data_IF_074868512745
#
_entry.id   IF_074868512745
#
_cell.length_a   1.000
_cell.length_b   1.000
_cell.length_c   1.000
_cell.angle_alpha   90.00
_cell.angle_beta   90.00
_cell.angle_gamma   90.00
#
_symmetry.space_group_name_H-M   'P 1'
#
loop_
_entity.id
_entity.type
_entity.pdbx_description
1 polymer ?
#
# COMPACT_ATOMS: atom_id res chain seq x y z
N UNK A 1 -53.85 52.45 -12.71
CA UNK A 1 -54.17 51.59 -12.50
C UNK A 1 -52.89 50.22 -13.00
N UNK A 2 -52.48 49.53 -12.19
CA UNK A 2 -52.03 47.91 -12.41
C UNK A 2 -50.76 48.19 -13.32
N UNK A 3 -49.94 47.20 -13.30
CA UNK A 3 -48.02 47.37 -13.93
C UNK A 3 -47.69 46.65 -14.36
N UNK A 4 -47.33 46.16 -14.64
CA UNK A 4 -45.80 45.17 -15.29
C UNK A 4 -45.25 45.14 -16.65
N UNK A 5 -43.60 45.16 -16.82
CA UNK A 5 -43.06 43.91 -17.43
C UNK A 5 -41.45 44.69 -17.48
N UNK A 6 -40.44 44.38 -16.88
CA UNK A 6 -39.35 44.27 -16.93
C UNK A 6 -38.56 42.97 -17.53
N UNK A 7 -38.24 42.71 -18.75
CA UNK A 7 -37.41 41.11 -18.49
C UNK A 7 -36.12 42.00 -18.81
N UNK A 8 -35.46 41.27 -17.63
CA UNK A 8 -34.16 41.15 -17.62
C UNK A 8 -33.25 39.65 -18.38
N UNK A 9 -32.74 39.59 -19.63
CA UNK A 9 -31.98 38.54 -19.97
C UNK A 9 -31.11 37.97 -19.39
N UNK A 10 -30.80 36.92 -19.31
CA UNK A 10 -29.76 35.93 -18.44
C UNK A 10 -28.62 35.94 -19.57
N UNK A 11 -27.39 36.38 -18.76
CA UNK A 11 -25.88 35.88 -19.26
C UNK A 11 -25.99 35.00 -18.80
N UNK A 12 -25.69 33.70 -19.51
CA UNK A 12 -24.87 32.64 -19.76
C UNK A 12 -23.46 32.90 -19.75
N UNK A 13 -23.33 32.56 -18.67
CA UNK A 13 -21.08 33.29 -18.47
C UNK A 13 -20.61 31.47 -18.72
N UNK A 14 -20.30 31.16 -19.66
CA UNK A 14 -19.65 29.92 -19.98
C UNK A 14 -18.10 30.10 -19.05
N UNK A 15 -18.19 29.39 -18.14
CA UNK A 15 -16.44 29.20 -16.88
C UNK A 15 -15.93 28.46 -18.18
N UNK A 16 -14.90 28.32 -18.91
CA UNK A 16 -14.11 27.67 -19.53
C UNK A 16 -12.87 26.98 -18.19
N UNK A 17 -12.83 26.05 -17.60
CA UNK A 17 -12.03 25.35 -16.78
C UNK A 17 -10.79 25.25 -17.34
N UNK A 18 -10.45 26.53 -17.72
CA UNK A 18 -8.80 26.25 -17.58
C UNK A 18 -8.16 24.98 -16.79
N UNK A 19 -7.38 23.69 -17.50
CA UNK A 19 -6.97 22.94 -16.93
C UNK A 19 -5.51 23.58 -15.93
N UNK A 20 -5.28 23.16 -15.21
CA UNK A 20 -3.78 23.81 -14.92
C UNK A 20 -2.78 23.05 -15.86
N UNK A 21 -2.08 23.80 -16.58
CA UNK A 21 -1.24 23.70 -16.99
C UNK A 21 0.01 23.75 -16.09
N UNK A 22 0.66 22.60 -15.92
CA UNK A 22 1.96 22.10 -15.18
C UNK A 22 2.76 22.39 -16.32
N UNK A 23 3.36 23.74 -16.38
CA UNK A 23 4.59 23.58 -16.82
C UNK A 23 5.83 22.69 -16.51
N UNK A 24 5.98 21.83 -17.06
CA UNK A 24 7.44 20.86 -17.24
C UNK A 24 8.35 22.19 -17.29
N UNK A 25 9.03 22.32 -16.54
CA UNK A 25 10.28 23.32 -16.63
C UNK A 25 11.59 22.18 -17.09
N UNK A 26 11.98 22.77 -17.94
CA UNK A 26 12.94 21.91 -18.73
C UNK A 26 14.16 22.57 -17.82
N UNK A 27 15.41 21.47 -18.29
CA UNK A 27 16.83 21.70 -18.06
C UNK A 27 17.78 22.24 -17.17
N UNK A 28 17.22 23.50 -16.76
CA UNK A 28 17.95 24.04 -15.53
C UNK A 28 17.61 24.18 -14.05
N UNK A 29 17.34 22.84 -13.80
CA UNK A 29 17.52 22.40 -12.47
C UNK A 29 18.72 22.20 -11.58
N UNK A 30 18.80 23.86 -10.88
CA UNK A 30 19.98 23.87 -10.06
C UNK A 30 19.67 22.82 -8.69
N UNK A 31 20.90 22.68 -8.71
CA UNK A 31 21.43 21.48 -7.57
C UNK A 31 20.84 21.96 -6.09
N UNK A 32 20.53 20.48 -5.41
CA UNK A 32 19.55 20.82 -4.49
C UNK A 32 21.00 21.65 -3.30
N UNK A 33 20.70 23.21 -2.70
CA UNK A 33 21.90 23.54 -2.12
C UNK A 33 21.90 22.97 -0.64
N UNK A 34 20.44 22.24 0.18
CA UNK A 34 20.00 21.93 1.13
C UNK A 34 20.13 20.62 1.57
N UNK A 35 20.49 19.54 0.39
CA UNK A 35 20.75 18.26 1.04
C UNK A 35 22.54 17.77 0.60
N UNK A 36 23.40 17.81 1.55
CA UNK A 36 24.49 16.67 0.91
C UNK A 36 24.08 15.66 1.09
N UNK A 37 24.59 15.03 0.00
CA UNK A 37 24.48 13.57 -0.53
C UNK A 37 26.08 13.48 -0.46
N UNK A 38 26.49 12.91 0.87
CA UNK A 38 27.90 12.36 0.98
C UNK A 38 27.52 10.93 0.43
N UNK A 39 28.02 10.54 -0.93
CA UNK A 39 28.81 9.10 -0.85
C UNK A 39 29.82 9.10 0.01
N UNK A 40 29.90 8.45 1.19
CA UNK A 40 30.72 7.96 1.72
C UNK A 40 31.60 6.56 0.79
N UNK A 41 32.11 7.12 0.52
CA UNK A 41 33.28 5.99 -0.51
C UNK A 41 34.26 5.58 0.74
N UNK A 42 34.50 4.34 1.02
CA UNK A 42 35.13 3.11 1.98
C UNK A 42 35.39 1.92 0.79
N UNK A 43 36.08 2.51 0.18
CA UNK A 43 37.33 1.43 -0.74
C UNK A 43 36.63 1.28 -1.94
N UNK A 44 37.38 1.60 -2.96
CA UNK A 44 37.88 0.90 -4.36
C UNK A 44 36.89 1.33 -5.46
N UNK A 45 37.47 2.11 -6.22
CA UNK A 45 37.03 2.39 -7.91
C UNK A 45 36.19 3.43 -8.22
N UNK A 46 36.54 4.54 -8.52
CA UNK A 46 35.54 5.63 -9.27
C UNK A 46 34.52 5.61 -10.62
N UNK A 47 34.25 3.87 -10.58
CA UNK A 47 33.56 3.44 -11.46
C UNK A 47 32.03 3.05 -11.05
N UNK A 48 31.72 2.97 -10.30
CA UNK A 48 29.86 2.96 -9.40
C UNK A 48 29.55 4.17 -9.28
N UNK A 49 29.84 4.93 -8.56
CA UNK A 49 29.21 6.04 -7.54
C UNK A 49 28.26 7.15 -8.65
N UNK A 50 28.55 7.12 -9.85
CA UNK A 50 27.54 8.23 -10.64
C UNK A 50 26.34 7.94 -10.90
N UNK A 51 25.67 7.10 -11.18
CA UNK A 51 24.33 5.83 -11.29
C UNK A 51 23.92 5.96 -9.87
N UNK A 52 24.43 5.58 -9.23
CA UNK A 52 23.62 6.29 -7.48
C UNK A 52 23.55 7.45 -7.04
N UNK A 53 24.15 8.55 -7.27
CA UNK A 53 24.16 9.48 -7.24
C UNK A 53 22.79 9.99 -7.85
N UNK A 54 23.01 9.99 -8.71
CA UNK A 54 22.19 10.25 -10.12
C UNK A 54 20.56 10.24 -9.52
N UNK A 55 20.00 8.74 -9.06
CA UNK A 55 18.89 8.16 -8.68
C UNK A 55 18.35 8.69 -7.26
N UNK A 56 19.47 8.98 -6.78
CA UNK A 56 19.26 9.75 -4.76
C UNK A 56 18.55 11.73 -5.68
N UNK A 57 19.66 12.21 -6.35
CA UNK A 57 19.37 13.41 -6.48
C UNK A 57 17.66 13.53 -7.19
N UNK A 58 17.63 12.71 -8.21
CA UNK A 58 15.86 12.25 -8.48
C UNK A 58 14.98 11.89 -7.28
N UNK A 59 15.62 11.03 -6.65
CA UNK A 59 14.58 10.53 -5.69
C UNK A 59 14.18 11.89 -5.05
N UNK A 60 14.81 12.31 -3.96
CA UNK A 60 14.78 14.05 -3.90
C UNK A 60 13.82 14.77 -4.56
N UNK A 61 13.99 14.76 -5.50
CA UNK A 61 13.29 15.97 -6.64
C UNK A 61 11.81 15.32 -6.51
N UNK A 62 11.78 14.01 -7.10
CA UNK A 62 10.46 13.22 -6.97
C UNK A 62 9.74 13.72 -5.43
N UNK A 63 10.16 13.26 -4.29
CA UNK A 63 9.72 13.70 -2.58
C UNK A 63 9.50 15.69 -2.91
N UNK A 64 10.39 16.35 -3.37
CA UNK A 64 9.79 17.61 -3.41
C UNK A 64 8.38 17.81 -4.26
N UNK A 65 8.50 17.18 -5.24
CA UNK A 65 7.10 16.97 -6.40
C UNK A 65 5.54 16.21 -5.62
N UNK A 66 6.25 15.38 -4.58
CA UNK A 66 4.97 15.18 -4.00
C UNK A 66 4.71 15.79 -2.77
N UNK A 67 5.44 16.26 -2.15
CA UNK A 67 5.01 17.02 -0.77
C UNK A 67 4.31 18.12 -1.60
N UNK A 68 4.93 19.14 -2.68
CA UNK A 68 3.97 20.00 -2.81
C UNK A 68 2.26 20.34 -3.24
N UNK A 69 1.74 18.97 -3.54
CA UNK A 69 0.14 18.87 -3.29
C UNK A 69 -0.15 18.85 -1.97
N UNK A 70 0.42 18.35 -1.14
CA UNK A 70 -0.04 17.94 0.44
C UNK A 70 0.41 19.40 1.07
N UNK A 71 1.10 20.22 0.95
CA UNK A 71 1.76 21.18 1.65
C UNK A 71 0.71 22.37 1.36
N UNK A 72 -0.09 22.27 0.49
CA UNK A 72 -1.29 22.86 -0.14
C UNK A 72 -2.56 22.99 0.39
N UNK A 73 -2.60 21.89 1.06
CA UNK A 73 -3.84 21.30 1.18
C UNK A 73 -4.83 22.12 2.35
N UNK A 74 -5.85 22.51 2.50
CA UNK A 74 -6.81 22.58 3.25
C UNK A 74 -7.15 21.96 4.16
N UNK A 75 -6.57 21.76 5.54
CA UNK A 75 -7.21 20.56 6.26
C UNK A 75 -8.48 20.72 7.37
N UNK A 76 -9.23 21.61 6.96
CA UNK A 76 -10.55 22.31 7.89
C UNK A 76 -11.65 22.03 6.56
N UNK A 77 -11.20 21.28 5.88
CA UNK A 77 -12.24 20.57 4.29
C UNK A 77 -11.76 19.82 3.85
N UNK A 78 -11.07 18.28 4.63
CA UNK A 78 -10.56 17.38 4.31
C UNK A 78 -11.04 16.55 3.27
N UNK A 79 -10.53 16.10 2.02
CA UNK A 79 -10.92 15.34 0.95
C UNK A 79 -11.35 13.72 1.27
N UNK A 80 -11.30 13.11 0.04
CA UNK A 80 -11.32 11.71 0.68
C UNK A 80 -10.21 10.70 0.85
N UNK A 81 -8.69 11.76 0.63
CA UNK A 81 -7.41 11.13 0.80
C UNK A 81 -7.02 11.36 1.81
N UNK A 82 -7.93 12.14 2.64
CA UNK A 82 -7.00 13.29 3.86
C UNK A 82 -7.80 12.43 5.33
N UNK A 83 -9.69 12.02 4.52
CA UNK A 83 -9.83 10.79 5.68
C UNK A 83 -9.45 9.69 5.68
N UNK A 84 -9.22 8.87 4.21
CA UNK A 84 -8.41 7.41 3.97
C UNK A 84 -7.51 7.75 4.89
N UNK A 85 -6.24 8.38 4.72
CA UNK A 85 -5.17 8.29 5.61
C UNK A 85 -4.87 8.71 6.71
N UNK A 86 -5.33 9.88 6.91
CA UNK A 86 -5.59 10.39 8.57
C UNK A 86 -6.76 9.78 9.56
N UNK A 87 -7.70 9.26 8.58
CA UNK A 87 -9.29 8.77 9.21
C UNK A 87 -9.90 10.20 9.14
N UNK A 88 -11.25 9.79 9.45
CA UNK A 88 -12.61 10.30 9.16
C UNK A 88 -12.96 11.59 10.42
N UNK A 89 -12.20 11.69 10.86
CA UNK A 89 -11.87 12.33 12.31
C UNK A 89 -11.29 13.78 12.02
N UNK A 90 -10.22 13.55 10.89
CA UNK A 90 -8.98 14.31 10.66
C UNK A 90 -9.68 16.05 10.72
N UNK A 91 -10.54 16.28 9.96
CA UNK A 91 -10.72 17.32 10.38
C UNK A 91 -11.16 18.29 11.49
N UNK A 92 -11.41 17.08 12.80
CA UNK A 92 -11.64 18.03 13.78
C UNK A 92 -10.12 17.73 15.18
N UNK A 93 -9.04 17.06 14.26
CA UNK A 93 -7.70 17.01 15.46
C UNK A 93 -6.68 17.92 14.58
N UNK A 94 -6.58 19.13 15.48
CA UNK A 94 -5.93 20.43 14.98
C UNK A 94 -4.59 20.55 15.51
N UNK A 95 -3.55 19.31 16.01
CA UNK A 95 -2.93 18.54 16.56
C UNK A 95 -2.03 17.80 15.52
N UNK A 96 -3.03 16.72 14.62
CA UNK A 96 -2.67 16.30 14.06
C UNK A 96 -2.61 17.04 12.19
N UNK A 97 -3.60 17.61 12.37
CA UNK A 97 -3.34 18.87 10.80
C UNK A 97 -1.90 19.91 10.54
N UNK A 98 -1.87 20.11 12.68
CA UNK A 98 -0.99 21.39 12.08
C UNK A 98 0.95 20.51 12.28
N UNK A 99 0.57 19.63 12.66
CA UNK A 99 2.24 18.33 12.21
C UNK A 99 1.70 17.85 11.08
N UNK A 100 0.98 17.56 10.22
CA UNK A 100 0.77 17.22 8.96
C UNK A 100 1.58 18.23 8.32
N UNK A 101 0.96 19.85 8.23
CA UNK A 101 1.30 20.79 7.51
C UNK A 101 2.53 21.30 7.49
N UNK A 102 3.00 21.04 8.65
CA UNK A 102 4.55 21.35 9.08
C UNK A 102 5.46 20.37 8.20
N UNK A 103 5.33 18.69 8.48
CA UNK A 103 6.03 18.20 7.23
C UNK A 103 6.39 18.45 6.03
N UNK A 104 5.51 18.68 5.59
CA UNK A 104 4.83 19.18 3.97
C UNK A 104 5.63 20.67 3.65
N UNK A 105 5.31 21.25 4.44
CA UNK A 105 6.00 22.84 4.48
C UNK A 105 6.78 22.82 4.60
N UNK A 106 7.96 22.13 5.22
CA UNK A 106 9.52 22.02 5.79
C UNK A 106 10.35 21.55 4.48
N UNK A 107 9.39 20.17 3.96
CA UNK A 107 10.14 19.83 2.38
C UNK A 107 10.43 20.66 1.69
N UNK A 108 9.31 21.57 1.55
CA UNK A 108 9.29 22.87 0.40
C UNK A 108 10.10 24.22 0.75
N UNK A 109 9.97 24.25 2.13
CA UNK A 109 11.20 25.43 2.26
C UNK A 109 12.67 24.60 2.19
N UNK A 110 13.04 23.76 2.30
CA UNK A 110 14.42 22.96 2.37
C UNK A 110 14.73 22.93 0.33
N UNK A 111 13.65 22.69 -0.39
CA UNK A 111 13.40 22.92 -1.87
C UNK A 111 13.41 24.88 -2.38
N UNK A 112 13.00 25.15 -1.27
CA UNK A 112 12.95 26.78 -1.75
C UNK A 112 14.17 27.62 -1.17
N UNK A 113 14.89 27.06 -0.43
CA UNK A 113 16.22 27.58 0.41
C UNK A 113 15.83 28.35 1.32
N UNK A 114 14.31 28.43 1.82
CA UNK A 114 14.12 29.53 2.88
C UNK A 114 14.53 28.84 4.53
N UNK A 115 15.21 27.97 4.55
CA UNK A 115 15.57 27.06 5.51
C UNK A 115 17.59 27.26 5.39
N UNK A 116 17.97 27.48 6.60
CA UNK A 116 19.62 27.13 6.79
C UNK A 116 19.87 25.42 7.36
N UNK A 117 20.63 24.73 6.67
CA UNK A 117 21.48 23.53 6.79
C UNK A 117 20.73 22.46 6.34
N UNK A 118 21.46 21.23 6.15
CA UNK A 118 21.66 20.51 4.88
C UNK A 118 21.57 18.75 5.63
N UNK A 119 20.49 18.02 5.53
CA UNK A 119 20.28 16.79 5.49
C UNK A 119 21.80 16.00 4.70
N UNK A 120 21.71 15.24 5.96
CA UNK A 120 23.17 13.66 4.99
C UNK A 120 22.29 13.21 4.85
N UNK A 121 22.20 12.64 3.35
CA UNK A 121 21.71 10.90 2.73
C UNK A 121 23.38 10.30 2.73
N UNK A 122 23.13 9.56 2.85
CA UNK A 122 24.51 7.97 3.09
C UNK A 122 23.95 6.32 2.11
N UNK A 123 24.41 6.28 1.65
CA UNK A 123 24.50 4.49 1.04
C UNK A 123 25.08 3.22 1.87
N UNK A 124 25.26 3.67 3.02
CA UNK A 124 25.79 2.97 3.79
C UNK A 124 25.98 2.85 5.50
N UNK A 125 25.94 1.92 5.92
CA UNK A 125 25.63 1.99 7.63
C UNK A 125 26.58 2.97 8.04
N UNK A 126 25.91 3.94 9.14
CA UNK A 126 26.50 4.64 9.58
C UNK A 126 26.42 4.43 11.08
N UNK A 127 27.79 4.64 12.24
CA UNK A 127 27.44 4.82 13.28
C UNK A 127 27.12 5.82 14.01
N UNK A 128 26.07 5.72 15.17
CA UNK A 128 25.48 6.53 15.95
C UNK A 128 25.79 6.54 17.07
N UNK A 129 26.48 7.84 17.28
CA UNK A 129 27.72 7.96 18.53
C UNK A 129 26.55 7.79 19.99
N UNK A 130 25.42 8.17 19.56
CA UNK A 130 24.15 8.58 20.76
C UNK A 130 23.50 7.12 21.22
N UNK A 131 24.08 5.83 20.52
CA UNK A 131 23.71 4.81 20.67
C UNK A 131 24.32 4.10 21.13
N UNK A 132 24.04 2.88 21.89
CA UNK A 132 24.96 2.05 22.62
C UNK A 132 24.88 0.42 21.22
N UNK A 133 26.49 -0.28 20.92
CA UNK A 133 26.14 -1.10 20.05
C UNK A 133 25.02 -2.28 19.59
N UNK A 134 24.42 -2.57 20.86
CA UNK A 134 23.20 -2.99 20.76
C UNK A 134 21.65 -2.01 20.49
N UNK A 135 21.68 -0.94 20.37
CA UNK A 135 20.88 0.31 19.98
C UNK A 135 20.70 0.48 18.39
N UNK A 136 22.18 0.22 17.84
CA UNK A 136 22.79 0.58 16.64
C UNK A 136 21.48 0.22 15.87
N UNK A 137 21.02 1.13 15.21
CA UNK A 137 20.12 0.44 13.27
C UNK A 137 21.06 0.56 12.28
N UNK A 138 21.17 -0.63 11.83
CA UNK A 138 21.81 -1.37 10.61
C UNK A 138 20.62 -1.06 9.88
N UNK A 139 21.32 -1.29 8.32
CA UNK A 139 20.64 -2.10 7.11
C UNK A 139 20.38 -3.27 7.38
N UNK A 140 20.92 -4.21 8.07
CA UNK A 140 20.67 -5.43 8.35
C UNK A 140 20.05 -6.11 9.54
N UNK A 141 19.01 -5.03 9.81
CA UNK A 141 18.92 -4.75 11.68
C UNK A 141 17.55 -6.04 11.87
N UNK A 142 18.98 -6.94 12.57
CA UNK A 142 17.79 -7.84 13.43
C UNK A 142 17.02 -7.41 15.00
N UNK A 143 15.80 -7.38 14.32
CA UNK A 143 14.81 -7.45 15.68
C UNK A 143 15.43 -8.82 16.37
N UNK A 144 15.56 -8.51 17.74
CA UNK A 144 16.02 -10.06 18.24
C UNK A 144 15.06 -10.63 18.46
N UNK A 145 15.45 -12.35 17.99
CA UNK A 145 14.40 -13.05 17.89
C UNK A 145 13.63 -13.54 16.59
N UNK A 146 14.43 -12.80 15.65
CA UNK A 146 13.61 -12.65 14.34
C UNK A 146 14.93 -12.96 13.31
N UNK A 147 14.60 -13.25 11.73
CA UNK A 147 15.58 -13.64 11.37
C UNK A 147 15.67 -12.24 10.38
N UNK A 148 17.36 -11.68 10.39
CA UNK A 148 17.49 -10.50 9.55
C UNK A 148 16.46 -10.05 8.38
N UNK A 149 15.68 -8.68 8.60
CA UNK A 149 14.99 -8.17 7.91
C UNK A 149 15.98 -7.21 7.12
N UNK A 150 15.75 -6.95 5.80
CA UNK A 150 16.82 -6.11 4.50
C UNK A 150 15.51 -4.88 5.12
N UNK A 151 15.69 -3.71 5.34
CA UNK A 151 15.05 -2.64 5.38
C UNK A 151 15.82 -1.20 4.09
N UNK A 152 14.47 -0.77 3.78
CA UNK A 152 14.96 0.34 2.76
C UNK A 152 15.67 1.56 3.40
N UNK A 153 15.42 1.97 4.34
CA UNK A 153 16.88 2.93 4.63
C UNK A 153 16.40 3.17 6.24
N UNK A 154 17.48 3.87 7.33
CA UNK A 154 16.64 4.16 8.17
C UNK A 154 17.37 6.26 8.28
N UNK A 155 16.62 6.67 9.82
CA UNK A 155 17.08 7.85 9.78
C UNK A 155 17.39 7.94 10.79
N UNK A 156 17.91 9.27 11.47
CA UNK A 156 18.63 9.30 13.10
C UNK A 156 19.05 10.75 12.87
N UNK A 157 19.20 11.42 14.03
CA UNK A 157 19.51 12.78 14.07
C UNK A 157 19.99 12.41 15.34
N UNK A 158 21.34 13.63 15.54
CA UNK A 158 21.90 14.43 16.85
C UNK A 158 21.22 15.82 17.29
N UNK A 159 20.25 15.89 16.77
CA UNK A 159 19.47 17.10 16.86
C UNK A 159 18.51 17.75 16.33
N UNK A 160 17.06 18.69 16.54
CA UNK A 160 16.74 19.57 15.76
C UNK A 160 16.73 20.38 14.40
N UNK A 161 17.88 20.41 14.44
CA UNK A 161 18.33 21.43 13.03
C UNK A 161 18.59 20.35 11.57
N UNK A 162 18.41 21.03 10.84
CA UNK A 162 18.18 20.03 9.37
C UNK A 162 20.04 19.52 9.32
N UNK A 163 20.79 20.03 9.84
CA UNK A 163 22.62 19.39 9.26
C UNK A 163 23.12 18.54 10.21
N UNK A 164 22.05 18.18 11.20
CA UNK A 164 21.99 17.37 12.61
C UNK A 164 21.18 15.51 12.31
N UNK A 165 20.85 16.30 11.41
CA UNK A 165 19.77 14.97 10.63
C UNK A 165 20.58 14.05 9.37
N UNK A 166 20.30 12.72 9.42
CA UNK A 166 20.82 11.49 8.76
C UNK A 166 20.08 10.55 8.13
N UNK A 167 19.96 10.43 6.59
CA UNK A 167 19.47 9.14 6.68
C UNK A 167 20.31 8.49 5.91
N UNK A 168 20.15 7.47 5.89
CA UNK A 168 20.49 5.80 5.42
C UNK A 168 19.90 5.06 4.83
N UNK A 169 19.75 5.08 3.36
CA UNK A 169 19.53 4.56 2.18
C UNK A 169 20.16 2.84 2.13
N UNK A 170 19.47 1.67 2.31
CA UNK A 170 19.74 -0.09 2.13
C UNK A 170 19.90 -0.07 0.23
N UNK A 171 20.27 -1.19 0.51
CA UNK A 171 20.27 -2.27 -0.58
C UNK A 171 18.68 -2.18 -0.97
N UNK A 172 17.74 -2.23 -0.55
CA UNK A 172 16.35 -2.50 -0.90
C UNK A 172 16.03 -0.53 -1.41
N UNK A 173 16.43 -0.02 -1.48
CA UNK A 173 16.12 1.18 -2.21
C UNK A 173 17.00 1.65 -3.28
N UNK A 174 18.09 0.51 -4.02
CA UNK A 174 18.35 0.36 -5.04
C UNK A 174 18.18 -0.68 -5.76
N UNK A 175 17.21 -1.46 -5.58
CA UNK A 175 16.80 -2.93 -5.89
C UNK A 175 15.67 -2.42 -7.28
N UNK A 176 15.50 -3.58 -8.38
CA UNK A 176 15.01 -3.35 -9.58
C UNK A 176 13.58 -3.31 -8.51
N UNK A 177 12.23 -2.39 -9.32
CA UNK A 177 11.10 -2.54 -8.78
C UNK A 177 10.72 -1.83 -7.87
N UNK A 178 12.22 -0.59 -7.32
CA UNK A 178 12.22 0.52 -7.30
C UNK A 178 12.54 1.53 -7.81
N UNK A 179 11.68 1.86 -8.55
CA UNK A 179 11.34 3.15 -9.90
C UNK A 179 11.83 4.58 -9.29
N UNK A 180 12.09 5.34 -9.46
CA UNK A 180 11.67 6.45 -9.72
C UNK A 180 10.51 7.30 -10.16
N UNK A 181 9.83 8.36 -9.83
CA UNK A 181 8.61 8.72 -9.59
C UNK A 181 8.22 8.79 -11.13
N UNK A 182 9.53 9.45 -12.40
CA UNK A 182 9.25 9.90 -13.75
C UNK A 182 9.01 8.25 -14.23
N UNK A 183 9.77 7.08 -14.03
CA UNK A 183 9.45 6.02 -14.36
C UNK A 183 7.59 5.19 -14.17
N UNK A 184 7.67 4.91 -12.96
CA UNK A 184 6.26 5.08 -12.59
C UNK A 184 4.85 5.47 -13.13
N UNK A 185 5.39 7.07 -12.97
CA UNK A 185 4.54 7.94 -13.97
C UNK A 185 4.30 7.68 -15.84
N UNK A 186 5.32 7.15 -16.16
CA UNK A 186 5.03 6.70 -17.91
C UNK A 186 4.86 5.09 -17.71
N UNK A 187 5.35 4.63 -16.62
CA UNK A 187 4.25 3.03 -16.68
C UNK A 187 2.91 3.20 -16.52
N UNK A 188 2.31 4.33 -15.44
CA UNK A 188 0.90 4.25 -15.47
C UNK A 188 0.53 5.05 -16.63
N UNK A 189 0.89 6.03 -17.14
CA UNK A 189 0.11 6.62 -18.62
C UNK A 189 0.26 5.50 -20.02
N UNK A 190 1.08 4.61 -19.85
CA UNK A 190 1.23 3.60 -20.74
C UNK A 190 0.11 2.44 -20.21
N UNK A 191 -0.32 2.32 -19.05
CA UNK A 191 -1.10 1.29 -18.69
C UNK A 191 -2.63 1.72 -17.91
N UNK A 192 -3.57 1.79 -18.70
CA UNK A 192 -5.04 2.66 -18.10
C UNK A 192 -5.79 1.73 -17.17
N UNK A 193 -5.44 0.61 -17.56
CA UNK A 193 -6.04 -0.54 -16.45
C UNK A 193 -5.14 -0.14 -15.18
N UNK A 194 -4.12 0.13 -14.81
CA UNK A 194 -3.54 0.53 -13.55
C UNK A 194 -3.65 1.94 -13.31
N UNK A 195 -4.71 2.75 -14.10
CA UNK A 195 -4.91 4.29 -13.66
C UNK A 195 -6.05 4.56 -12.48
N UNK A 196 -6.35 3.09 -11.31
CA UNK A 196 -7.01 3.23 -10.59
C UNK A 196 -6.43 2.46 -8.88
N UNK A 197 -4.84 1.83 -9.51
CA UNK A 197 -4.34 0.96 -8.40
C UNK A 197 -2.75 1.98 -7.78
N UNK A 198 -3.09 2.52 -6.99
CA UNK A 198 -2.40 2.89 -6.15
C UNK A 198 -1.08 2.65 -5.35
N UNK A 199 -1.15 1.00 -5.59
CA UNK A 199 0.18 0.32 -5.34
C UNK A 199 1.46 0.82 -6.43
N UNK A 200 0.82 0.93 -7.30
CA UNK A 200 1.94 0.89 -8.46
C UNK A 200 2.53 2.58 -8.45
N UNK A 201 2.47 3.30 -7.39
CA UNK A 201 3.31 4.74 -6.73
C UNK A 201 3.93 3.82 -5.57
N UNK A 202 4.87 3.04 -5.61
CA UNK A 202 5.70 2.77 -4.81
C UNK A 202 6.70 2.82 -5.44
N UNK A 203 8.03 3.16 -4.88
CA UNK A 203 9.54 3.11 -5.37
C UNK A 203 10.78 4.33 -4.49
N UNK A 204 11.52 4.43 -4.89
CA UNK A 204 12.57 5.45 -4.25
C UNK A 204 11.93 6.52 -3.59
N UNK A 205 11.04 7.50 -4.36
CA UNK A 205 10.42 8.82 -3.59
C UNK A 205 9.43 8.33 -2.61
N UNK A 206 9.20 6.47 -2.43
CA UNK A 206 7.99 6.93 -1.65
C UNK A 206 9.08 6.42 0.15
N UNK A 207 10.10 5.91 -0.19
CA UNK A 207 10.69 5.24 0.82
C UNK A 207 11.41 6.32 1.27
N UNK A 208 12.23 7.27 0.32
CA UNK A 208 13.23 8.59 0.48
C UNK A 208 12.00 9.13 1.69
N UNK A 209 11.01 9.71 0.92
CA UNK A 209 9.51 10.69 1.97
C UNK A 209 9.55 9.76 3.46
N UNK A 210 9.00 8.34 3.08
CA UNK A 210 9.41 7.66 4.87
C UNK A 210 10.50 8.48 5.88
N UNK A 211 11.87 8.20 5.42
CA UNK A 211 12.94 8.25 6.02
C UNK A 211 13.13 9.46 6.56
N UNK A 212 12.52 10.24 5.48
CA UNK A 212 12.50 12.00 6.24
C UNK A 212 12.00 12.18 7.23
N UNK A 213 10.73 11.72 7.41
CA UNK A 213 9.76 11.97 8.15
C UNK A 213 10.07 11.73 9.54
N UNK A 214 10.72 10.70 9.53
CA UNK A 214 11.62 10.66 10.93
C UNK A 214 12.62 11.55 11.73
N UNK A 215 12.85 12.61 10.67
CA UNK A 215 14.08 13.42 11.18
C UNK A 215 13.00 14.78 11.75
N UNK A 216 13.38 15.02 13.08
CA UNK A 216 12.90 15.98 13.95
C UNK A 216 12.42 17.26 13.28
N UNK A 217 14.23 17.83 12.53
CA UNK A 217 14.01 18.74 12.15
C UNK A 217 13.21 18.68 10.61
N UNK A 218 12.65 17.66 9.94
CA UNK A 218 11.17 17.97 9.01
C UNK A 218 9.85 17.75 9.71
N UNK A 219 10.17 16.87 11.03
CA UNK A 219 8.84 17.34 11.75
C UNK A 219 8.83 18.61 12.41
N UNK A 220 9.47 19.32 12.62
CA UNK A 220 9.69 20.99 13.36
C UNK A 220 9.25 20.73 14.74
N UNK A 221 10.23 19.36 15.29
CA UNK A 221 9.79 18.67 16.57
C UNK A 221 11.25 18.87 17.49
N UNK A 222 11.65 18.87 18.46
CA UNK A 222 12.72 18.61 19.33
C UNK A 222 12.93 17.24 19.64
N UNK A 223 12.36 16.18 18.85
CA UNK A 223 12.54 14.65 19.03
C UNK A 223 11.84 14.26 18.53
N UNK A 224 12.24 12.85 18.17
CA UNK A 224 11.41 12.26 17.50
C UNK A 224 10.23 11.73 17.33
N UNK A 225 8.83 12.05 17.08
CA UNK A 225 7.27 11.70 16.78
C UNK A 225 6.61 10.69 16.49
N UNK A 226 7.12 11.22 14.72
CA UNK A 226 6.66 10.58 13.61
C UNK A 226 7.88 8.99 13.68
N UNK A 227 7.15 8.02 13.78
CA UNK A 227 7.91 6.52 14.25
C UNK A 227 6.92 5.17 13.43
N UNK A 228 7.99 4.44 12.58
CA UNK A 228 6.82 3.09 12.90
C UNK A 228 6.03 2.28 13.27
N UNK A 229 4.96 3.45 13.45
CA UNK A 229 3.71 2.72 13.94
C UNK A 229 3.68 1.12 13.51
N UNK A 230 3.30 0.70 15.07
CA UNK A 230 2.26 -0.84 14.67
C UNK A 230 0.94 -0.37 14.66
N UNK A 231 0.28 -0.91 13.86
CA UNK A 231 -1.47 -1.17 14.19
C UNK A 231 -1.64 -1.22 15.44
N UNK A 232 -1.44 -2.88 16.64
CA UNK A 232 -1.73 -3.02 17.80
C UNK A 232 -0.68 -3.12 18.50
N UNK A 233 0.28 -1.74 18.91
CA UNK A 233 0.76 -2.24 19.73
C UNK A 233 0.87 -3.06 20.98
N UNK A 234 -0.09 -2.84 21.58
CA UNK A 234 -0.36 -4.16 22.43
C UNK A 234 -0.78 -5.59 22.43
N UNK A 235 -0.68 -6.00 21.05
CA UNK A 235 -0.46 -7.30 20.41
C UNK A 235 0.39 -8.25 21.16
N UNK A 236 0.77 -9.33 21.38
CA UNK A 236 1.32 -9.83 21.63
C UNK A 236 2.65 -9.98 20.47
N UNK A 237 1.92 -9.79 19.57
CA UNK A 237 2.66 -9.58 18.15
C UNK A 237 2.43 -8.45 17.53
N UNK A 238 3.00 -7.29 17.63
CA UNK A 238 2.18 -6.25 16.99
C UNK A 238 2.75 -5.75 15.72
N UNK A 239 2.05 -5.99 14.45
CA UNK A 239 2.03 -5.76 13.01
C UNK A 239 2.40 -4.43 12.88
N UNK A 240 3.10 -4.28 11.95
CA UNK A 240 4.12 -2.75 11.40
C UNK A 240 2.37 -2.34 10.59
N UNK A 241 2.18 -1.16 11.37
CA UNK A 241 1.66 -0.01 10.31
C UNK A 241 2.42 0.24 8.65
N UNK A 242 2.94 -0.13 7.82
CA UNK A 242 3.62 -0.36 6.94
C UNK A 242 2.85 -0.96 5.46
N UNK A 243 3.23 0.12 4.32
CA UNK A 243 2.35 -0.23 3.39
C UNK A 243 0.76 -0.03 3.19
N UNK A 244 0.79 0.66 2.01
CA UNK A 244 -0.94 0.92 1.69
C UNK A 244 -2.02 0.55 2.62
N UNK A 245 -1.87 -0.57 2.62
CA UNK A 245 -3.16 -1.53 3.27
C UNK A 245 -3.22 -1.17 4.63
N UNK A 246 -1.98 -1.01 5.26
CA UNK A 246 -2.05 -0.83 6.77
C UNK A 246 -2.18 0.37 7.63
N UNK A 247 -1.79 1.53 6.34
CA UNK A 247 -2.01 2.49 6.75
C UNK A 247 -3.09 2.81 7.14
N UNK A 248 -3.62 2.58 5.30
CA UNK A 248 -5.63 3.13 5.41
C UNK A 248 -6.64 2.20 6.35
N UNK A 249 -5.57 0.90 7.07
CA UNK A 249 -6.59 0.35 8.20
C UNK A 249 -6.35 1.11 9.36
N UNK A 250 -4.94 1.39 9.70
CA UNK A 250 -5.03 2.32 10.58
C UNK A 250 -5.82 3.40 10.95
N UNK A 251 -6.40 4.21 9.93
CA UNK A 251 -7.29 5.33 9.48
C UNK A 251 -8.59 4.74 9.66
N UNK A 252 -8.90 4.11 9.04
CA UNK A 252 -10.37 2.85 9.58
C UNK A 252 -10.76 2.48 10.85
N UNK A 253 -9.24 2.52 11.70
CA UNK A 253 -9.50 1.88 13.08
C UNK A 253 -9.51 3.26 13.72
N UNK A 254 -11.01 3.19 14.74
CA UNK A 254 -11.31 4.41 15.47
C UNK A 254 -10.26 4.32 16.86
N UNK A 255 -10.24 2.98 16.96
CA UNK A 255 -9.23 3.23 18.01
C UNK A 255 -7.87 3.31 18.36
N UNK A 256 -7.20 3.32 16.60
CA UNK A 256 -5.96 3.91 16.21
C UNK A 256 -5.60 5.00 15.51
N UNK A 257 -6.49 5.05 14.77
CA UNK A 257 -6.50 6.59 13.91
C UNK A 257 -6.27 7.80 14.75
N UNK A 258 -6.25 7.65 15.85
CA UNK A 258 -5.29 8.79 16.19
C UNK A 258 -4.15 8.88 16.11
N UNK A 259 -2.70 7.77 16.04
CA UNK A 259 -1.86 7.54 15.75
C UNK A 259 -0.94 7.65 14.62
N UNK A 260 -2.63 7.98 13.04
CA UNK A 260 -2.13 7.95 11.65
C UNK A 260 -0.69 9.03 11.29
N UNK A 261 -0.97 10.27 11.96
CA UNK A 261 -0.46 11.23 11.81
C UNK A 261 1.20 10.93 12.81
N UNK A 262 1.49 9.88 13.51
CA UNK A 262 2.67 9.95 13.97
C UNK A 262 3.45 8.26 13.27
N UNK A 263 2.51 7.93 12.13
CA UNK A 263 3.09 7.48 11.01
C UNK A 263 4.03 7.55 10.01
N UNK A 264 5.00 7.45 9.76
CA UNK A 264 6.01 7.53 8.49
C UNK A 264 5.03 7.08 7.54
N UNK A 265 5.03 5.92 7.61
CA UNK A 265 4.10 5.20 6.01
C UNK A 265 3.04 6.11 5.70
N UNK A 266 2.41 7.03 6.27
CA UNK A 266 1.05 7.32 6.33
C UNK A 266 1.59 8.41 5.56
N UNK A 267 2.54 9.65 5.68
CA UNK A 267 2.64 10.70 5.11
C UNK A 267 3.51 10.12 3.77
N UNK A 268 4.13 9.15 3.62
CA UNK A 268 4.79 8.68 2.04
C UNK A 268 3.81 8.33 0.97
N UNK A 269 2.53 7.05 1.49
CA UNK A 269 1.24 6.63 1.00
C UNK A 269 0.60 8.11 0.57
N UNK A 270 0.58 8.82 1.00
CA UNK A 270 -0.71 9.86 1.44
C UNK A 270 0.12 10.81 0.47
N UNK A 271 1.13 10.93 0.00
CA UNK A 271 1.65 12.13 -0.54
C UNK A 271 1.98 11.70 -2.09
N UNK A 272 2.14 10.46 -1.94
CA UNK A 272 2.07 9.47 -3.26
C UNK A 272 0.57 9.33 -3.74
N UNK A 273 -0.33 9.32 -3.25
CA UNK A 273 -1.47 9.35 -3.76
C UNK A 273 -2.27 10.50 -4.49
N UNK A 274 -2.26 11.75 -3.14
CA UNK A 274 -2.41 12.99 -3.50
C UNK A 274 -1.69 13.44 -4.93
N UNK A 275 -0.53 12.49 -5.26
CA UNK A 275 -0.02 12.90 -6.68
C UNK A 275 -0.49 12.04 -7.63
N UNK A 276 -1.08 11.05 -7.37
CA UNK A 276 -1.57 10.14 -8.64
C UNK A 276 -3.37 11.27 -8.59
N UNK A 277 -3.56 11.35 -7.52
CA UNK A 277 -5.07 11.87 -7.79
C UNK A 277 -5.13 12.96 -8.58
N UNK A 278 -3.86 13.96 -8.49
CA UNK A 278 -3.61 15.16 -9.48
C UNK A 278 -4.22 14.64 -10.68
N UNK A 279 -3.34 13.88 -11.32
CA UNK A 279 -2.95 13.32 -12.87
C UNK A 279 -4.55 12.19 -13.23
N UNK A 280 -4.94 11.06 -12.35
CA UNK A 280 -5.55 10.18 -12.64
C UNK A 280 -7.02 10.02 -12.18
N UNK A 281 -7.23 10.77 -10.91
CA UNK A 281 -8.12 10.86 -10.18
C UNK A 281 -7.68 10.33 -9.32
N UNK A 282 -8.90 10.06 -8.50
CA UNK A 282 -8.81 9.71 -6.88
C UNK A 282 -8.68 7.85 -6.70
N UNK A 283 -8.06 7.21 -6.54
CA UNK A 283 -7.17 5.33 -7.17
C UNK A 283 -8.42 4.97 -5.83
N UNK A 284 -8.47 4.27 -5.91
CA UNK A 284 -8.86 2.75 -5.16
C UNK A 284 -8.87 2.60 -3.95
N UNK A 285 -9.42 3.07 -3.09
CA UNK A 285 -8.97 2.45 -1.45
C UNK A 285 -8.86 0.47 -1.98
N UNK A 286 -7.14 1.05 -1.10
CA UNK A 286 -7.10 -0.78 -1.13
C UNK A 286 -7.57 -1.45 -0.25
N UNK A 287 -7.96 -1.15 0.71
CA UNK A 287 -9.10 -1.70 2.01
C UNK A 287 -10.47 -1.94 1.45
N UNK A 288 -10.96 -0.87 0.55
CA UNK A 288 -12.34 -0.95 -0.05
C UNK A 288 -12.24 -0.50 -1.07
N UNK A 289 -11.72 -0.78 -2.22
CA UNK A 289 -12.28 -0.44 -3.72
C UNK A 289 -13.27 0.02 -3.93
N UNK A 290 -13.00 0.77 -4.87
CA UNK A 290 -14.43 1.90 -5.20
C UNK A 290 -15.39 1.31 -6.58
N UNK A 291 -16.73 0.90 -5.67
CA UNK A 291 -17.35 -0.10 -6.73
C UNK A 291 -18.05 1.30 -8.01
N UNK A 292 -17.15 1.73 -8.93
CA UNK A 292 -17.36 2.11 -9.96
C UNK A 292 -19.00 3.25 -10.24
N UNK A 293 -19.22 4.32 -9.66
CA UNK A 293 -20.24 5.03 -10.46
C UNK A 293 -20.61 4.63 -12.10
N UNK A 294 -21.21 3.98 -11.91
CA UNK A 294 -22.33 3.51 -13.11
C UNK A 294 -21.54 3.92 -14.77
N UNK A 295 -21.02 2.78 -15.66
CA UNK A 295 -20.24 2.95 -17.00
C UNK A 295 -21.26 3.68 -17.64
N UNK A 296 -21.22 5.04 -18.59
CA UNK A 296 -21.79 5.65 -19.11
C UNK A 296 -22.91 4.69 -19.91
N UNK A 297 -24.24 4.72 -20.07
CA UNK A 297 -25.49 4.15 -20.72
C UNK A 297 -25.32 3.42 -21.66
N UNK A 298 -25.40 1.95 -21.84
CA UNK A 298 -24.52 1.10 -23.33
C UNK A 298 -25.07 1.67 -24.50
N UNK A 299 -24.35 1.57 -25.33
CA UNK A 299 -24.67 1.76 -26.91
C UNK A 299 -25.68 0.11 -27.09
N UNK A 300 -26.28 0.57 -28.05
CA UNK A 300 -27.32 -0.47 -28.33
C UNK A 300 -26.28 -2.17 -28.65
N UNK A 301 -26.92 -2.94 -28.19
CA UNK A 301 -26.12 -4.59 -27.77
C UNK A 301 -25.39 -4.50 -29.49
N UNK A 302 -24.48 -4.93 -29.26
CA UNK A 302 -23.94 -6.26 -29.77
C UNK A 302 -24.22 -7.32 -29.38
N UNK A 303 -24.45 -8.92 -29.98
CA UNK A 303 -24.80 -9.96 -29.56
C UNK A 303 -22.92 -10.30 -28.65
N UNK A 304 -23.04 -9.75 -27.32
CA UNK A 304 -21.71 -10.84 -27.10
C UNK A 304 -21.79 -12.22 -26.55
N UNK A 305 -20.62 -12.92 -26.36
CA UNK A 305 -20.80 -14.06 -26.51
C UNK A 305 -21.17 -14.39 -24.52
N UNK A 306 -21.89 -15.29 -24.03
CA UNK A 306 -22.59 -15.16 -23.04
C UNK A 306 -21.48 -14.92 -22.00
N UNK A 307 -21.02 -13.98 -21.29
CA UNK A 307 -20.58 -13.92 -19.63
C UNK A 307 -20.72 -14.85 -18.94
N UNK A 308 -19.77 -15.29 -18.02
CA UNK A 308 -20.14 -16.43 -17.08
C UNK A 308 -20.86 -15.45 -15.81
N UNK A 309 -21.72 -16.22 -15.43
CA UNK A 309 -22.88 -16.09 -13.93
C UNK A 309 -22.34 -16.50 -13.21
N UNK A 310 -21.43 -17.40 -13.08
CA UNK A 310 -21.49 -18.08 -11.73
C UNK A 310 -19.63 -18.69 -11.47
N UNK A 311 -19.63 -18.66 -10.34
CA UNK A 311 -17.38 -19.16 -9.97
C UNK A 311 -17.93 -19.86 -9.10
N UNK A 312 -16.84 -20.90 -8.95
CA UNK A 312 -15.90 -21.85 -8.06
C UNK A 312 -14.75 -21.31 -7.41
N UNK A 313 -14.87 -20.32 -6.16
CA UNK A 313 -13.52 -19.64 -5.53
C UNK A 313 -13.14 -21.15 -4.78
N UNK A 314 -11.87 -21.48 -4.41
CA UNK A 314 -10.79 -22.47 -3.98
C UNK A 314 -9.93 -21.44 -3.15
N UNK A 315 -10.17 -21.73 -2.06
CA UNK A 315 -9.31 -21.13 -1.10
C UNK A 315 -8.65 -22.17 -0.14
N UNK A 316 -7.54 -21.56 0.37
CA UNK A 316 -6.36 -22.43 1.26
C UNK A 316 -6.75 -21.83 2.84
N UNK A 317 -7.26 -22.07 4.08
CA UNK A 317 -7.29 -21.85 4.73
C UNK A 317 -6.37 -22.17 6.05
N UNK A 318 -5.46 -21.48 6.66
CA UNK A 318 -4.82 -22.08 8.14
C UNK A 318 -5.35 -21.12 9.01
N UNK A 319 -6.71 -22.67 9.91
CA UNK A 319 -7.10 -21.84 11.49
C UNK A 319 -6.10 -22.03 12.70
N UNK A 320 -5.38 -21.11 13.23
CA UNK A 320 -4.53 -21.49 14.97
C UNK A 320 -5.46 -21.03 15.64
N UNK A 321 -5.49 -21.66 16.85
CA UNK A 321 -6.00 -21.56 18.36
C UNK A 321 -5.36 -22.14 18.94
N UNK A 322 -4.88 -21.23 20.30
CA UNK A 322 -4.34 -21.66 21.39
C UNK A 322 -3.04 -21.15 21.36
N UNK A 323 -1.85 -22.03 22.31
CA UNK A 323 -0.55 -21.41 22.22
C UNK A 323 -0.26 -22.69 22.41
N UNK A 324 1.35 -22.99 21.29
CA UNK A 324 1.91 -24.45 21.01
C UNK A 324 2.25 -25.03 22.59
N UNK A 325 1.75 -26.24 23.28
CA UNK A 325 2.09 -26.75 24.54
C UNK A 325 1.04 -26.50 24.93
N UNK A 326 -0.43 -25.84 24.58
CA UNK A 326 -1.70 -26.24 25.29
C UNK A 326 -2.59 -27.16 24.96
N UNK A 327 -3.66 -27.23 25.74
CA UNK A 327 -4.60 -28.70 25.55
C UNK A 327 -5.57 -28.09 24.29
N UNK A 328 -5.55 -27.04 24.20
CA UNK A 328 -6.80 -26.71 22.91
C UNK A 328 -5.87 -26.23 22.12
N UNK A 329 -4.35 -26.50 21.73
CA UNK A 329 -3.82 -25.65 20.60
C UNK A 329 -4.40 -26.96 19.30
N UNK A 330 -4.64 -26.17 18.19
CA UNK A 330 -4.31 -26.75 16.67
C UNK A 330 -4.05 -25.62 15.63
N UNK A 331 -3.19 -26.12 14.98
CA UNK A 331 -3.12 -25.55 13.88
C UNK A 331 -3.49 -26.22 12.01
N UNK A 332 -4.29 -25.77 11.51
CA UNK A 332 -4.87 -27.09 10.93
C UNK A 332 -5.37 -26.27 9.49
N UNK A 333 -4.86 -26.93 8.38
CA UNK A 333 -4.68 -26.20 6.75
C UNK A 333 -6.24 -27.02 6.57
N UNK A 334 -7.06 -26.06 5.88
CA UNK A 334 -8.51 -26.70 4.92
C UNK A 334 -8.04 -26.81 3.85
N UNK A 335 -8.98 -26.63 2.91
CA UNK A 335 -9.21 -26.10 1.14
C UNK A 335 -10.87 -25.96 1.57
N UNK A 336 -10.90 -24.76 1.11
CA UNK A 336 -12.52 -24.35 0.92
C UNK A 336 -13.32 -24.44 -0.35
N UNK A 337 -14.31 -24.55 -0.93
CA UNK A 337 -14.95 -24.82 -1.83
C UNK A 337 -16.33 -23.55 -1.84
N UNK A 338 -15.79 -22.33 -2.26
CA UNK A 338 -17.06 -21.89 -2.54
C UNK A 338 -17.74 -21.53 -3.88
N UNK A 339 -18.86 -21.99 -4.01
CA UNK A 339 -19.95 -21.54 -5.11
C UNK A 339 -20.76 -20.50 -4.81
N UNK A 340 -20.37 -19.21 -5.56
CA UNK A 340 -20.74 -17.63 -5.40
C UNK A 340 -20.87 -17.41 -7.05
N UNK A 341 -22.01 -16.41 -6.86
CA UNK A 341 -22.31 -15.45 -8.47
C UNK A 341 -20.43 -15.10 -8.76
N UNK A 342 -20.49 -14.76 -10.21
CA UNK A 342 -19.57 -14.49 -11.16
C UNK A 342 -19.28 -12.83 -10.15
N UNK A 343 -17.87 -12.86 -10.07
CA UNK A 343 -17.10 -11.58 -9.73
C UNK A 343 -17.44 -11.36 -8.39
N UNK A 344 -17.66 -12.19 -7.65
CA UNK A 344 -18.19 -12.41 -6.07
C UNK A 344 -16.87 -13.17 -5.16
N UNK A 345 -15.78 -12.31 -4.18
CA UNK A 345 -15.17 -12.48 -3.88
C UNK A 345 -15.07 -13.29 -2.46
N UNK A 346 -14.65 -14.57 -2.24
CA UNK A 346 -14.62 -15.89 -0.77
C UNK A 346 -13.83 -15.75 0.34
N UNK A 347 -12.64 -14.63 -0.07
CA UNK A 347 -11.67 -14.13 1.47
C UNK A 347 -12.45 -13.86 2.43
N UNK A 348 -12.23 -14.24 3.52
CA UNK A 348 -12.55 -13.87 4.76
C UNK A 348 -14.27 -13.82 5.13
N UNK A 349 -15.04 -14.54 4.29
CA UNK A 349 -16.54 -14.70 3.81
C UNK A 349 -17.38 -15.05 5.09
N UNK A 350 -18.48 -14.65 5.84
CA UNK A 350 -18.52 -15.43 6.60
C UNK A 350 -20.11 -15.74 7.21
N UNK A 351 -20.86 -15.27 5.81
CA UNK A 351 -21.72 -15.76 5.48
C UNK A 351 -22.58 -16.62 4.25
N UNK A 352 -21.14 -16.93 3.58
CA UNK A 352 -21.09 -18.09 2.81
C UNK A 352 -20.65 -19.49 3.20
N UNK A 353 -21.14 -20.72 3.29
CA UNK A 353 -21.01 -21.89 3.50
C UNK A 353 -20.35 -22.53 2.62
N UNK A 354 -18.89 -22.90 2.66
CA UNK A 354 -18.10 -23.45 1.75
C UNK A 354 -18.09 -24.96 2.19
N UNK A 355 -17.49 -25.77 1.13
CA UNK A 355 -17.36 -27.12 1.07
C UNK A 355 -15.88 -27.48 1.90
N UNK A 356 -15.42 -27.60 2.99
CA UNK A 356 -14.60 -28.36 3.44
C UNK A 356 -13.86 -29.45 3.72
N UNK A 357 -11.93 -29.48 2.98
CA UNK A 357 -11.31 -30.47 2.41
C UNK A 357 -10.30 -30.33 3.88
N UNK A 358 -10.18 -31.75 4.42
CA UNK A 358 -8.70 -31.30 4.71
C UNK A 358 -7.49 -31.25 3.66
N UNK A 359 -6.09 -30.53 4.16
CA UNK A 359 -4.88 -31.06 3.51
C UNK A 359 -4.37 -32.19 3.81
N UNK A 360 -3.84 -32.59 2.69
CA UNK A 360 -2.36 -33.54 2.94
C UNK A 360 -1.99 -32.95 4.12
N UNK A 361 -1.12 -33.96 5.04
CA UNK A 361 0.00 -33.30 6.20
C UNK A 361 0.83 -32.66 5.59
N UNK A 362 1.14 -32.65 4.24
CA UNK A 362 2.80 -32.26 3.80
C UNK A 362 2.66 -30.28 3.09
N UNK A 363 1.18 -30.01 3.49
CA UNK A 363 1.18 -28.78 3.64
C UNK A 363 0.97 -27.83 4.89
N UNK A 364 2.12 -27.09 5.40
CA UNK A 364 2.14 -26.84 6.44
C UNK A 364 2.45 -25.03 6.93
N UNK A 365 1.99 -24.53 5.41
CA UNK A 365 2.02 -23.23 5.22
C UNK A 365 1.37 -22.99 3.74
N UNK A 366 0.63 -21.43 4.44
CA UNK A 366 -0.03 -20.84 3.03
C UNK A 366 0.76 -20.62 1.78
N UNK A 367 2.13 -20.32 1.75
CA UNK A 367 3.01 -19.98 0.34
C UNK A 367 3.67 -20.77 0.03
N UNK A 368 3.44 -21.66 -1.18
CA UNK A 368 4.08 -22.51 -1.83
C UNK A 368 3.45 -23.53 -1.57
N UNK A 369 2.32 -23.69 -1.48
CA UNK A 369 1.61 -25.08 -1.43
C UNK A 369 0.89 -25.65 -2.42
N UNK A 370 1.05 -26.69 -2.90
CA UNK A 370 0.09 -27.16 -4.44
C UNK A 370 -0.83 -26.89 -4.42
N UNK A 371 -1.10 -27.08 -5.38
CA UNK A 371 -2.67 -26.99 -5.40
C UNK A 371 -3.62 -28.19 -5.26
N UNK A 372 -4.90 -28.18 -4.90
CA UNK A 372 -5.85 -28.77 -4.23
C UNK A 372 -5.96 -29.99 -5.80
N UNK A 373 -5.82 -31.16 -5.04
CA UNK A 373 -5.55 -32.12 -6.57
C UNK A 373 -6.45 -33.62 -5.78
N UNK A 374 -6.78 -33.92 -7.02
CA UNK A 374 -7.81 -35.18 -6.50
C UNK A 374 -9.38 -34.79 -6.98
N UNK A 375 -10.16 -35.43 -6.54
CA UNK A 375 -11.54 -35.39 -7.12
C UNK A 375 -12.53 -34.97 -5.77
N UNK A 376 -13.48 -33.73 -5.77
CA UNK A 376 -13.88 -33.16 -4.51
C UNK A 376 -15.40 -33.05 -5.08
N UNK A 377 -16.41 -33.10 -4.52
CA UNK A 377 -18.12 -32.74 -4.38
C UNK A 377 -17.91 -31.45 -4.23
N UNK A 378 -18.30 -30.63 -4.99
CA UNK A 378 -18.66 -29.56 -4.68
C UNK A 378 -20.85 -28.76 -5.14
N UNK A 379 -21.24 -28.43 -3.95
CA UNK A 379 -22.95 -27.79 -4.55
C UNK A 379 -22.61 -26.76 -4.92
N UNK A 380 -23.50 -26.84 -6.04
CA UNK A 380 -23.03 -25.17 -7.03
C UNK A 380 -24.85 -24.88 -7.10
N UNK A 381 -24.80 -23.77 -7.67
CA UNK A 381 -26.26 -23.33 -7.96
C UNK A 381 -26.46 -24.55 -8.90
N UNK A 382 -25.75 -25.33 -9.74
CA UNK A 382 -26.40 -25.90 -10.98
C UNK A 382 -26.55 -27.28 -10.09
N UNK A 383 -26.11 -27.35 -9.03
CA UNK A 383 -26.70 -28.76 -8.48
C UNK A 383 -25.25 -29.16 -8.29
N UNK A 384 -25.14 -30.66 -7.97
CA UNK A 384 -24.05 -31.61 -7.40
C UNK A 384 -22.95 -31.38 -8.42
N UNK A 385 -21.97 -31.04 -8.40
CA UNK A 385 -20.23 -30.87 -9.59
C UNK A 385 -19.46 -31.63 -8.92
N UNK A 386 -18.51 -31.70 -9.53
CA UNK A 386 -17.20 -32.30 -9.31
C UNK A 386 -16.32 -31.22 -9.64
N UNK A 387 -15.31 -30.40 -8.13
CA UNK A 387 -14.00 -30.08 -9.04
C UNK A 387 -12.63 -31.20 -8.89
N UNK A 388 -11.96 -31.06 -10.30
CA UNK A 388 -10.92 -32.22 -10.66
C UNK A 388 -9.58 -31.62 -10.92
N UNK A 389 -8.92 -32.07 -10.34
CA UNK A 389 -7.42 -31.57 -10.65
C UNK A 389 -6.25 -32.97 -10.36
N UNK A 390 -5.64 -33.06 -11.25
CA UNK A 390 -4.26 -34.23 -11.40
C UNK A 390 -3.13 -34.03 -10.73
N UNK A 391 -2.94 -33.16 -9.92
CA UNK A 391 -1.79 -32.49 -9.59
C UNK A 391 -0.46 -32.20 -10.50
N UNK A 392 -0.53 -32.14 -11.35
CA UNK A 392 0.37 -32.25 -12.38
C UNK A 392 0.50 -30.35 -12.74
N UNK A 393 0.14 -29.52 -11.20
CA UNK A 393 0.41 -28.36 -11.68
C UNK A 393 -0.40 -27.14 -12.26
N UNK A 394 -1.64 -27.90 -13.06
CA UNK A 394 -2.55 -27.39 -13.07
C UNK A 394 -3.72 -26.53 -12.46
N UNK A 395 -4.64 -25.83 -12.51
CA UNK A 395 -5.40 -25.21 -11.59
C UNK A 395 -6.71 -25.97 -11.78
N UNK A 396 -6.72 -27.36 -12.52
CA UNK A 396 -8.05 -28.43 -12.48
C UNK A 396 -9.55 -27.59 -13.75
N UNK A 397 -10.24 -28.23 -13.65
CA UNK A 397 -11.87 -28.27 -14.07
C UNK A 397 -12.96 -28.63 -13.03
N UNK A 398 -13.93 -27.77 -12.79
CA UNK A 398 -15.58 -27.63 -12.52
C UNK A 398 -15.82 -28.78 -13.39
N UNK A 399 -16.46 -30.03 -13.04
CA UNK A 399 -17.37 -30.37 -14.00
C UNK A 399 -19.21 -30.91 -13.30
N UNK A 400 -20.05 -30.56 -14.30
CA UNK A 400 -21.22 -29.98 -13.53
C UNK A 400 -21.97 -30.76 -14.90
N UNK A 401 -23.03 -31.80 -14.37
CA UNK A 401 -23.68 -32.59 -15.35
C UNK A 401 -22.85 -33.58 -16.72
N UNK A 402 -22.10 -33.67 -16.50
CA UNK A 402 -20.59 -33.90 -17.22
C UNK A 402 -19.79 -32.79 -18.26
N UNK A 403 -20.80 -32.06 -18.00
CA UNK A 403 -19.83 -30.31 -18.40
C UNK A 403 -18.48 -30.43 -17.85
N UNK A 404 -17.61 -29.45 -18.37
CA UNK A 404 -16.24 -29.29 -17.91
C UNK A 404 -16.42 -27.48 -17.99
N UNK A 405 -15.86 -27.37 -16.93
CA UNK A 405 -15.33 -25.56 -16.78
C UNK A 405 -14.03 -25.70 -16.31
N UNK A 406 -13.68 -24.72 -17.14
CA UNK A 406 -11.93 -24.45 -16.84
C UNK A 406 -11.67 -23.81 -15.91
N UNK A 407 -10.66 -24.02 -15.15
CA UNK A 407 -10.76 -23.43 -13.33
C UNK A 407 -8.85 -22.25 -14.36
N UNK A 408 -8.80 -21.48 -13.87
CA UNK A 408 -7.63 -20.65 -13.53
C UNK A 408 -6.90 -20.44 -12.17
N UNK A 409 -5.36 -20.36 -11.87
CA UNK A 409 -4.72 -20.02 -10.88
C UNK A 409 -5.32 -18.07 -10.79
N UNK A 410 -5.50 -18.08 -9.30
CA UNK A 410 -5.51 -16.81 -8.50
C UNK A 410 -4.00 -16.00 -9.47
N UNK A 411 -4.33 -14.81 -9.87
CA UNK A 411 -3.27 -13.80 -10.25
C UNK A 411 -1.84 -13.97 -9.13
N UNK A 412 -2.19 -13.96 -7.41
CA UNK A 412 -1.85 -13.65 -6.45
C UNK A 412 -1.22 -15.06 -5.72
N UNK A 413 -1.73 -16.13 -6.36
CA UNK A 413 -1.72 -17.26 -5.40
C UNK A 413 0.27 -17.09 -5.44
N UNK A 414 1.17 -16.91 -6.33
CA UNK A 414 2.45 -17.17 -6.49
C UNK A 414 3.55 -15.69 -5.74
N UNK A 415 2.37 -14.82 -5.35
CA UNK A 415 3.25 -13.80 -4.81
C UNK A 415 3.52 -13.82 -3.02
N UNK A 416 4.69 -14.08 -2.94
CA UNK A 416 5.19 -14.47 -1.47
C UNK A 416 4.03 -14.44 0.04
N UNK A 417 4.39 -13.85 1.08
CA UNK A 417 3.21 -13.37 2.15
C UNK A 417 2.21 -12.60 1.59
N UNK A 418 2.60 -11.89 0.62
CA UNK A 418 1.75 -10.47 0.08
C UNK A 418 0.05 -11.30 -0.12
N UNK A 419 0.07 -12.31 -1.02
CA UNK A 419 -1.33 -12.93 -1.17
C UNK A 419 -1.82 -13.89 0.23
N UNK A 420 -1.78 -13.41 1.27
CA UNK A 420 -2.23 -13.97 2.61
C UNK A 420 -3.05 -13.13 3.26
N UNK A 421 -4.21 -13.42 3.28
CA UNK A 421 -5.61 -12.56 3.41
C UNK A 421 -5.92 -12.79 5.62
N UNK A 422 -5.47 -12.44 6.54
CA UNK A 422 -5.79 -12.41 7.50
C UNK A 422 -7.20 -12.12 7.98
N UNK A 423 -7.85 -12.86 8.12
CA UNK A 423 -9.61 -13.06 8.55
C UNK A 423 -9.46 -12.70 9.63
N UNK A 424 -9.68 -11.27 10.14
CA UNK A 424 -9.75 -11.00 11.55
C UNK A 424 -11.38 -11.21 12.27
N UNK A 425 -12.59 -11.32 11.92
CA UNK A 425 -13.95 -11.84 12.21
C UNK A 425 -13.94 -13.62 12.40
N UNK A 426 -13.30 -14.45 11.31
CA UNK A 426 -12.68 -15.68 11.42
C UNK A 426 -12.47 -16.17 12.73
N UNK A 427 -11.00 -15.24 12.95
CA UNK A 427 -9.94 -15.24 14.11
C UNK A 427 -11.19 -15.27 15.07
N UNK A 428 -11.53 -14.30 15.69
CA UNK A 428 -12.80 -14.31 16.74
C UNK A 428 -13.73 -15.49 16.72
N UNK A 429 -14.08 -16.27 15.82
CA UNK A 429 -14.98 -17.05 15.96
C UNK A 429 -14.10 -18.42 16.68
N UNK A 430 -13.53 -18.42 16.57
CA UNK A 430 -12.26 -19.44 16.88
C UNK A 430 -11.20 -18.96 18.21
N UNK A 431 -11.70 -18.11 18.46
CA UNK A 431 -10.71 -17.29 19.59
C UNK A 431 -8.86 -17.38 19.44
N UNK A 432 -8.71 -17.24 17.99
CA UNK A 432 -7.72 -17.74 17.64
C UNK A 432 -7.36 -16.80 16.25
N UNK A 433 -6.08 -17.16 15.70
CA UNK A 433 -5.98 -16.26 13.71
C UNK A 433 -6.73 -17.16 12.59
N UNK A 434 -6.88 -16.46 12.02
CA UNK A 434 -7.15 -17.22 10.75
C UNK A 434 -6.69 -16.20 9.38
N UNK A 435 -6.31 -17.20 8.84
CA UNK A 435 -5.09 -16.30 7.67
C UNK A 435 -5.62 -17.56 6.46
N UNK A 436 -6.22 -17.22 4.87
CA UNK A 436 -6.69 -16.95 4.37
C UNK A 436 -5.79 -16.53 2.87
N UNK A 437 -5.49 -17.72 1.77
CA UNK A 437 -5.18 -17.49 0.50
C UNK A 437 -6.05 -18.16 -0.85
N UNK A 438 -6.20 -17.14 -1.50
CA UNK A 438 -7.01 -17.33 -3.09
C UNK A 438 -5.91 -18.47 -3.67
N UNK A 439 -6.44 -19.70 -4.12
CA UNK A 439 -5.93 -20.27 -4.99
C UNK A 439 -5.99 -20.43 -6.42
N UNK A 440 -7.30 -21.26 -6.71
CA UNK A 440 -7.89 -21.01 -8.14
C UNK A 440 -9.20 -20.50 -8.04
N UNK A 441 -9.73 -20.18 -9.35
CA UNK A 441 -11.26 -19.62 -9.15
C UNK A 441 -11.48 -20.78 -10.87
N UNK A 442 -12.59 -20.98 -11.02
CA UNK A 442 -13.61 -21.83 -12.18
C UNK A 442 -14.59 -20.99 -12.44
N UNK A 443 -15.13 -19.93 -13.34
CA UNK A 443 -16.12 -19.30 -13.96
C UNK A 443 -16.93 -19.61 -15.09
N UNK A 444 -18.49 -19.63 -15.02
CA UNK A 444 -19.34 -20.40 -15.95
C UNK A 444 -20.57 -19.91 -15.91
#
# INVERSE_FOLDING_TARGET
MAPLKLLARLAVGIFLLSSPTLIHADADRIHPRNITINLLQNGDSDSQGTPFKGALVKAWWDVVDLARIPASVNWDEPGTLEERFYGADIGSRDDAKEQIQTVFKTIMDLYTSKTTGQIRIACQDMHQDHRTDDEQTTCTNRVPGRKPKLIGGYAFAYGPAHDQGTVVLCAPFFAPGQENLGEVLAELRSHKDQQHDAKVMSGKFTMLLHELTHLPSIEGQQTVVIEDQKFNPKALIPDAAYGLYWVERLADSTKQRARTHLNADTYAWYASEKYFEAFFGTPDAYNQPRVDPDPPAPAPAQDQPDQPTKALNIVLENSRHGVPGDADFYDRMEWLLFSVAYGTGSLCATDQSPARYPTDGTITQLIHAELLHGTFAVKTQDGDCEYKNDGTGNPGALWCGGTAHSCREQADLRKGREADHYCAELGKSITGSVEQRAAVVCEW
#
